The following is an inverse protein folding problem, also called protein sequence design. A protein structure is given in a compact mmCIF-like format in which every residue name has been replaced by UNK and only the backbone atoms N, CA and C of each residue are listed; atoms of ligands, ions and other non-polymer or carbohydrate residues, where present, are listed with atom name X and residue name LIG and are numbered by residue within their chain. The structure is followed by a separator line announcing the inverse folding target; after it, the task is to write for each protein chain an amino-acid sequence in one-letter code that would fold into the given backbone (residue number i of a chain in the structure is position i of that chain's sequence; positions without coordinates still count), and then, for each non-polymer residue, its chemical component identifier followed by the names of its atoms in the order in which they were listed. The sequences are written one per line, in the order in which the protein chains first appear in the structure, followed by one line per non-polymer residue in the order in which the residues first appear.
data_IF_303681796372
#
_entry.id   IF_303681796372
#
_cell.length_a   1.000
_cell.length_b   1.000
_cell.length_c   1.000
_cell.angle_alpha   90.00
_cell.angle_beta   90.00
_cell.angle_gamma   90.00
#
_symmetry.space_group_name_H-M   'P 1'
#
loop_
_entity.id
_entity.type
_entity.pdbx_description
1 polymer ?
#
# COMPACT_ATOMS: atom_id res chain seq x y z
N UNK A 1 -18.51 -16.96 14.88
CA UNK A 1 -18.54 -16.32 13.39
C UNK A 1 -17.62 -15.23 13.53
N UNK A 2 -17.12 -15.02 12.04
CA UNK A 2 -15.99 -13.87 12.18
C UNK A 2 -16.73 -12.62 11.26
N UNK A 3 -15.81 -11.50 12.10
CA UNK A 3 -16.06 -10.56 10.83
C UNK A 3 -15.40 -10.41 9.98
N UNK A 4 -15.20 -8.98 9.16
CA UNK A 4 -14.48 -9.46 8.38
C UNK A 4 -12.87 -8.82 9.00
N UNK A 5 -12.79 -7.82 9.59
CA UNK A 5 -11.77 -7.57 10.51
C UNK A 5 -10.87 -8.35 11.17
N UNK A 6 -11.44 -9.96 11.37
CA UNK A 6 -10.39 -10.41 11.74
C UNK A 6 -10.49 -12.22 10.71
N UNK A 7 -11.22 -12.46 10.19
CA UNK A 7 -11.37 -13.30 9.43
C UNK A 7 -10.22 -13.78 8.82
N UNK A 8 -9.29 -12.79 8.15
CA UNK A 8 -8.01 -13.11 7.57
C UNK A 8 -7.10 -12.74 8.25
N UNK A 9 -7.08 -12.45 9.45
CA UNK A 9 -6.06 -12.29 10.01
C UNK A 9 -4.96 -13.53 10.21
N UNK A 10 -3.69 -13.22 9.96
CA UNK A 10 -3.01 -15.07 9.93
C UNK A 10 -2.48 -15.00 11.25
N UNK A 11 -2.19 -14.11 11.97
CA UNK A 11 -1.73 -14.74 13.75
C UNK A 11 -3.01 -15.27 14.29
N UNK A 12 -4.40 -15.13 13.83
CA UNK A 12 -5.50 -16.04 14.47
C UNK A 12 -5.64 -17.52 13.75
N UNK A 13 -5.11 -17.61 12.42
CA UNK A 13 -5.12 -18.75 11.71
C UNK A 13 -4.08 -19.98 12.00
N UNK A 14 -3.13 -19.97 13.25
CA UNK A 14 -2.21 -20.15 13.52
C UNK A 14 -2.71 -21.94 14.09
N UNK A 15 -1.76 -22.73 13.97
CA UNK A 15 -2.08 -24.27 14.12
C UNK A 15 -2.45 -24.47 15.54
N UNK A 16 -2.10 -23.82 16.41
CA UNK A 16 -2.16 -24.21 18.14
C UNK A 16 -4.06 -23.22 18.56
N UNK A 17 -4.38 -22.33 17.49
CA UNK A 17 -5.97 -22.01 18.14
C UNK A 17 -6.48 -22.65 17.27
N UNK A 18 -6.10 -23.45 16.00
CA UNK A 18 -6.97 -24.21 15.38
C UNK A 18 -8.23 -25.38 16.45
N UNK A 19 -7.80 -25.51 17.45
CA UNK A 19 -8.62 -26.52 18.43
C UNK A 19 -10.05 -25.36 18.27
N UNK A 20 -9.64 -24.41 18.33
CA UNK A 20 -11.03 -23.31 19.03
C UNK A 20 -11.72 -22.40 18.19
N UNK A 21 -10.44 -22.11 16.56
CA UNK A 21 -11.26 -21.42 15.48
C UNK A 21 -11.50 -22.48 14.49
N UNK A 22 -11.04 -23.47 14.39
CA UNK A 22 -11.28 -24.44 13.11
C UNK A 22 -12.80 -24.24 12.90
N UNK A 23 -12.96 -24.09 11.16
CA UNK A 23 -14.46 -24.50 11.03
C UNK A 23 -15.15 -22.70 10.99
N UNK A 24 -14.52 -21.83 11.93
CA UNK A 24 -14.66 -20.69 11.84
C UNK A 24 -15.41 -19.95 10.25
N UNK A 25 -16.84 -19.45 10.61
CA UNK A 25 -17.52 -18.91 8.95
C UNK A 25 -17.42 -17.44 9.36
N UNK A 26 -16.99 -16.76 8.31
CA UNK A 26 -16.90 -15.09 8.70
C UNK A 26 -17.03 -14.65 6.90
N UNK A 27 -17.16 -13.10 7.27
CA UNK A 27 -17.44 -12.27 6.04
C UNK A 27 -16.03 -11.68 5.56
N UNK A 28 -15.74 -11.70 4.27
CA UNK A 28 -14.18 -11.51 3.47
C UNK A 28 -14.51 -10.30 2.86
N UNK A 29 -13.97 -9.36 2.57
CA UNK A 29 -13.65 -8.67 1.32
C UNK A 29 -13.05 -9.71 0.22
N UNK A 30 -13.60 -8.67 -0.85
CA UNK A 30 -13.37 -9.60 -1.96
C UNK A 30 -11.97 -9.61 -2.69
N UNK A 31 -11.46 -11.10 -3.13
CA UNK A 31 -9.89 -10.74 -3.39
C UNK A 31 -9.86 -10.20 -4.78
N UNK A 32 -9.10 -9.38 -5.11
CA UNK A 32 -8.59 -8.49 -6.64
C UNK A 32 -7.51 -9.12 -6.81
N UNK A 33 -7.15 -8.60 -8.05
CA UNK A 33 -5.54 -8.86 -8.71
C UNK A 33 -5.13 -7.26 -9.49
N UNK A 34 -4.22 -7.57 -9.10
CA UNK A 34 -3.25 -5.94 -9.48
C UNK A 34 -1.90 -6.68 -10.42
N UNK A 35 -1.86 -6.85 -11.79
CA UNK A 35 -1.19 -7.11 -12.69
C UNK A 35 0.08 -6.32 -12.80
N UNK A 36 1.46 -6.84 -12.45
CA UNK A 36 2.40 -6.49 -12.43
C UNK A 36 2.84 -6.10 -11.01
N UNK A 37 1.96 -6.17 -9.83
CA UNK A 37 2.21 -5.75 -8.25
C UNK A 37 3.52 -6.23 -8.03
N UNK A 38 3.61 -7.60 -8.09
CA UNK A 38 4.80 -8.65 -7.71
C UNK A 38 5.81 -7.75 -8.01
N UNK A 39 6.16 -7.47 -9.39
CA UNK A 39 6.86 -6.84 -10.13
C UNK A 39 7.79 -5.68 -10.24
N UNK A 40 6.86 -4.92 -9.72
CA UNK A 40 7.00 -3.42 -9.00
C UNK A 40 7.38 -3.74 -7.25
N UNK A 41 7.02 -4.52 -6.35
CA UNK A 41 7.16 -5.02 -5.19
C UNK A 41 8.53 -5.39 -4.90
N UNK A 42 9.29 -6.00 -5.72
CA UNK A 42 10.61 -6.38 -5.96
C UNK A 42 12.04 -5.82 -6.46
N UNK A 43 11.08 -4.06 -6.95
CA UNK A 43 12.01 -3.30 -7.32
C UNK A 43 12.17 -2.20 -6.14
N UNK A 44 11.68 -2.48 -4.96
CA UNK A 44 11.38 -1.61 -3.66
C UNK A 44 13.10 -1.87 -3.59
N UNK A 45 13.88 -0.42 -3.02
CA UNK A 45 15.03 -0.59 -2.74
C UNK A 45 15.45 0.67 -1.48
N UNK A 46 16.45 0.51 -0.94
CA UNK A 46 16.38 1.56 0.45
C UNK A 46 17.36 2.70 -0.25
N UNK A 47 17.07 3.80 0.44
CA UNK A 47 18.04 4.89 -0.14
C UNK A 47 18.70 4.52 1.51
N UNK A 48 20.38 4.51 0.67
CA UNK A 48 21.47 4.76 1.75
C UNK A 48 22.21 5.91 2.04
N UNK A 49 21.48 6.82 1.22
CA UNK A 49 22.75 8.25 1.15
C UNK A 49 21.68 9.45 2.39
N UNK A 50 21.12 8.87 3.14
CA UNK A 50 20.00 9.26 3.53
C UNK A 50 20.56 10.23 4.60
N UNK A 51 20.91 12.05 4.53
CA UNK A 51 21.77 12.43 5.38
C UNK A 51 20.71 12.88 6.57
N UNK A 52 19.87 12.53 7.31
CA UNK A 52 19.31 12.76 8.57
C UNK A 52 18.51 14.02 8.49
N UNK A 53 17.92 14.63 7.31
CA UNK A 53 16.76 15.68 7.54
C UNK A 53 15.23 15.76 7.43
N UNK A 54 15.00 13.86 7.01
CA UNK A 54 13.50 13.53 6.68
C UNK A 54 13.45 12.18 6.96
N UNK A 55 13.44 11.81 8.24
CA UNK A 55 13.11 10.71 9.16
C UNK A 55 12.50 9.33 7.98
N UNK A 56 13.75 8.25 8.67
CA UNK A 56 13.71 7.05 8.19
C UNK A 56 12.29 6.41 7.42
N UNK A 57 12.88 6.44 6.20
CA UNK A 57 11.69 6.33 5.24
C UNK A 57 11.25 5.02 5.19
N UNK A 58 9.98 4.67 5.33
CA UNK A 58 9.28 3.19 5.40
C UNK A 58 10.07 1.83 4.91
N UNK A 59 10.37 2.39 3.76
CA UNK A 59 11.70 1.73 2.83
C UNK A 59 12.52 1.06 3.66
N UNK A 60 13.15 2.05 3.86
CA UNK A 60 14.12 1.93 4.94
C UNK A 60 13.78 0.62 6.47
N UNK A 61 12.91 1.24 6.87
CA UNK A 61 12.70 0.32 8.10
C UNK A 61 12.43 -1.25 7.77
N UNK A 62 11.63 -1.37 6.58
CA UNK A 62 11.33 -2.23 5.97
C UNK A 62 12.62 -3.24 6.04
N UNK A 63 13.58 -2.62 4.79
CA UNK A 63 14.68 -3.42 4.71
C UNK A 63 15.25 -3.72 6.37
N UNK A 64 15.61 -2.73 6.93
CA UNK A 64 16.60 -3.22 7.93
C UNK A 64 15.63 -4.25 8.75
N UNK A 65 14.63 -5.06 9.04
CA UNK A 65 13.50 -5.63 9.37
C UNK A 65 13.88 -6.73 8.57
N UNK A 66 13.40 -7.09 7.31
CA UNK A 66 13.64 -8.06 6.48
C UNK A 66 14.78 -8.74 6.54
N UNK A 67 16.16 -8.19 6.14
CA UNK A 67 17.49 -8.54 5.87
C UNK A 67 18.21 -8.40 7.27
N UNK A 68 17.70 -8.18 8.47
CA UNK A 68 18.26 -8.07 9.67
C UNK A 68 19.58 -7.09 10.01
N UNK A 69 19.31 -6.02 9.27
CA UNK A 69 20.78 -5.25 8.91
C UNK A 69 20.38 -4.11 9.38
N UNK A 70 21.28 -2.99 9.67
CA UNK A 70 20.79 -1.34 9.63
C UNK A 70 21.24 -0.09 8.45
N UNK A 71 20.86 0.80 8.35
CA UNK A 71 21.31 1.75 7.08
C UNK A 71 21.83 2.77 8.20
N UNK A 72 22.94 2.85 7.58
CA UNK A 72 24.06 4.50 8.29
C UNK A 72 23.21 5.52 8.58
N UNK A 73 23.05 6.62 9.58
CA UNK A 73 24.36 6.14 10.50
C UNK A 73 23.19 5.44 11.73
N UNK A 74 24.56 4.36 12.27
CA UNK A 74 24.27 3.36 13.60
C UNK A 74 24.57 3.64 15.04
N UNK A 75 23.25 3.28 15.64
CA UNK A 75 23.68 3.11 17.23
C UNK A 75 25.04 2.68 17.51
N UNK A 76 26.05 3.41 18.49
CA UNK A 76 27.56 2.83 19.10
C UNK A 76 27.56 1.61 19.25
N UNK A 77 28.20 1.15 18.91
CA UNK A 77 28.84 -0.63 19.32
C UNK A 77 27.95 -1.61 18.62
N UNK A 78 26.95 -1.54 17.76
CA UNK A 78 26.29 -2.18 16.75
C UNK A 78 27.27 -3.34 15.78
N UNK A 79 27.69 -2.38 15.15
CA UNK A 79 29.14 -3.84 14.41
C UNK A 79 29.86 -4.58 15.47
N UNK A 80 30.34 -3.90 16.53
CA UNK A 80 31.06 -4.86 17.87
C UNK A 80 30.19 -5.55 18.22
N UNK A 81 28.76 -5.46 18.30
CA UNK A 81 27.45 -6.34 18.74
C UNK A 81 27.48 -7.94 17.90
N UNK A 82 28.16 -7.94 16.65
CA UNK A 82 28.38 -8.51 15.76
C UNK A 82 27.06 -8.17 14.39
N UNK A 83 26.18 -6.94 14.02
CA UNK A 83 25.00 -6.80 13.14
C UNK A 83 26.13 -6.15 12.60
N UNK A 84 25.30 -6.63 10.62
CA UNK A 84 25.59 -6.02 9.28
C UNK A 84 25.09 -5.12 8.84
N UNK A 85 25.71 -4.29 8.24
CA UNK A 85 25.19 -3.24 7.57
C UNK A 85 24.62 -3.55 6.29
N UNK A 86 23.59 -3.11 6.06
CA UNK A 86 22.63 -2.59 4.43
C UNK A 86 23.46 -2.33 3.72
N UNK A 87 23.51 -3.02 2.32
CA UNK A 87 24.25 -2.90 1.45
C UNK A 87 23.12 -2.37 0.29
N UNK A 88 21.96 -2.31 0.29
CA UNK A 88 20.47 -2.08 -0.67
C UNK A 88 20.85 -3.30 -1.93
N UNK A 89 21.89 -3.97 -1.89
CA UNK A 89 22.03 -5.34 -2.83
C UNK A 89 21.17 -6.62 -2.45
N UNK A 90 20.90 -6.70 -1.47
CA UNK A 90 20.41 -7.52 -0.93
C UNK A 90 19.09 -8.06 -1.95
N UNK A 91 18.83 -9.58 -1.67
CA UNK A 91 17.78 -10.55 -3.19
C UNK A 91 16.53 -10.18 -2.24
N UNK A 92 15.48 -9.39 -2.43
CA UNK A 92 14.05 -9.72 -1.62
C UNK A 92 13.45 -10.78 -2.22
N UNK A 93 13.48 -10.91 -3.46
CA UNK A 93 13.16 -12.50 -3.78
C UNK A 93 13.10 -13.83 -3.41
N UNK A 94 14.78 -13.67 -2.14
CA UNK A 94 15.09 -14.42 -1.40
C UNK A 94 14.46 -14.76 -0.18
N UNK A 95 13.26 -13.80 0.20
CA UNK A 95 12.88 -13.59 1.49
C UNK A 95 11.48 -14.42 1.71
N UNK A 96 10.59 -14.99 2.44
CA UNK A 96 9.72 -15.18 2.82
C UNK A 96 9.20 -14.17 3.25
N UNK A 97 8.27 -13.21 2.99
CA UNK A 97 7.78 -12.88 3.59
C UNK A 97 6.11 -12.18 3.21
N UNK A 98 4.99 -11.78 4.02
CA UNK A 98 3.65 -11.43 3.53
C UNK A 98 3.78 -10.23 2.46
N UNK A 99 4.35 -9.65 2.67
CA UNK A 99 4.70 -8.59 2.03
C UNK A 99 4.50 -9.15 0.67
N UNK A 100 5.50 -9.85 -0.30
CA UNK A 100 5.56 -10.24 -1.59
C UNK A 100 4.62 -11.10 -1.45
N UNK A 101 3.42 -11.93 -0.72
CA UNK A 101 2.55 -12.59 -1.14
C UNK A 101 1.16 -12.17 -1.61
N UNK A 102 1.04 -11.59 -2.94
CA UNK A 102 -0.02 -10.88 -4.26
C UNK A 102 -0.94 -12.01 -4.01
N UNK A 103 -1.03 -13.15 -4.15
CA UNK A 103 -1.90 -14.24 -4.01
C UNK A 103 -3.27 -13.74 -3.05
N UNK A 104 -3.37 -13.40 -2.43
CA UNK A 104 -4.50 -13.11 -1.65
C UNK A 104 -4.62 -11.66 -1.37
N UNK A 105 -4.81 -10.94 -2.36
CA UNK A 105 -4.63 -9.00 -1.95
C UNK A 105 -6.15 -8.76 -2.24
N UNK A 106 -6.75 -7.74 -0.56
CA UNK A 106 -8.22 -7.33 -0.40
C UNK A 106 -8.10 -6.39 -0.41
N UNK A 107 -7.52 -5.91 0.80
CA UNK A 107 -7.81 -4.73 1.23
C UNK A 107 -6.62 -3.33 0.53
N UNK A 108 -5.31 -4.38 0.16
CA UNK A 108 -4.57 -3.33 -0.93
C UNK A 108 -5.57 -3.33 -2.10
N UNK A 109 -6.32 -4.22 -2.61
CA UNK A 109 -7.12 -3.72 -3.65
C UNK A 109 -8.10 -3.04 -3.56
N UNK A 110 -8.73 -2.80 -2.77
CA UNK A 110 -9.50 -1.68 -2.68
C UNK A 110 -8.85 -0.12 -2.17
N UNK A 111 -7.16 -0.57 -1.96
CA UNK A 111 -6.65 1.01 -1.98
C UNK A 111 -6.63 1.40 -3.37
N UNK A 112 -6.19 0.37 -4.00
CA UNK A 112 -5.60 0.17 -5.34
C UNK A 112 -6.75 0.73 -6.42
N UNK A 113 -8.19 0.01 -5.74
CA UNK A 113 -9.14 0.96 -6.34
C UNK A 113 -10.13 2.31 -6.09
N UNK A 114 -9.27 2.74 -5.01
CA UNK A 114 -9.64 3.87 -4.27
C UNK A 114 -8.70 4.95 -5.30
N UNK A 115 -7.47 4.79 -5.52
CA UNK A 115 -6.33 5.39 -6.26
C UNK A 115 -6.79 5.58 -7.61
N UNK A 116 -7.44 4.80 -8.42
CA UNK A 116 -8.05 4.74 -9.68
C UNK A 116 -9.53 5.32 -9.97
N UNK A 117 -9.80 5.16 -8.72
CA UNK A 117 -11.34 6.35 -8.94
C UNK A 117 -11.10 7.51 -9.11
N UNK A 118 -10.19 8.31 -7.89
CA UNK A 118 -9.85 9.38 -7.85
C UNK A 118 -8.77 9.78 -9.02
N UNK A 119 -8.18 8.92 -10.04
CA UNK A 119 -7.39 8.59 -11.64
C UNK A 119 -8.52 9.47 -12.53
N UNK A 120 -9.66 8.49 -12.55
CA UNK A 120 -10.49 8.53 -13.07
C UNK A 120 -11.50 10.05 -13.33
N UNK A 121 -11.74 10.18 -11.41
CA UNK A 121 -12.22 11.57 -11.73
C UNK A 121 -11.89 12.75 -11.69
N UNK A 122 -10.46 12.61 -11.42
CA UNK A 122 -9.45 13.76 -12.07
C UNK A 122 -9.58 13.43 -13.90
N UNK A 123 -9.52 12.56 -14.84
CA UNK A 123 -9.41 12.74 -15.76
C UNK A 123 -10.65 12.93 -16.14
N UNK A 124 -12.00 12.66 -15.96
CA UNK A 124 -13.18 13.41 -15.85
C UNK A 124 -13.55 15.09 -16.23
N UNK A 125 -12.50 15.59 -15.03
CA UNK A 125 -12.38 16.81 -15.23
C UNK A 125 -11.84 17.81 -15.91
N UNK A 126 -10.28 16.75 -16.56
CA UNK A 126 -9.90 17.06 -17.61
C UNK A 126 -10.27 17.07 -19.13
N UNK A 127 -11.19 15.78 -18.77
CA UNK A 127 -11.88 15.44 -20.54
C UNK A 127 -13.20 16.47 -20.39
N UNK A 128 -13.63 17.15 -19.99
CA UNK A 128 -14.57 17.62 -19.32
C UNK A 128 -14.47 18.96 -20.56
N UNK A 129 -15.94 18.84 -21.27
CA UNK A 129 -16.38 20.00 -22.64
C UNK A 129 -17.23 20.82 -21.47
N UNK A 130 -17.30 22.44 -21.98
CA UNK A 130 -17.77 23.48 -21.85
C UNK A 130 -18.96 23.05 -22.34
N UNK A 131 -20.16 23.15 -20.95
CA UNK A 131 -21.56 23.06 -21.39
C UNK A 131 -21.92 21.42 -21.25
N UNK A 132 -21.22 20.96 -20.92
CA UNK A 132 -21.28 19.09 -20.59
C UNK A 132 -20.62 19.14 -19.22
N UNK A 133 -20.51 20.05 -18.50
CA UNK A 133 -20.18 19.52 -16.79
C UNK A 133 -21.00 19.37 -15.68
N UNK A 134 -21.01 18.38 -15.05
CA UNK A 134 -21.29 18.83 -13.82
C UNK A 134 -22.22 19.42 -12.83
N UNK A 135 -21.65 20.98 -13.32
CA UNK A 135 -21.80 21.62 -12.11
C UNK A 135 -22.53 22.57 -12.46
N UNK A 136 -23.11 23.89 -11.95
CA UNK A 136 -24.43 24.74 -11.97
C UNK A 136 -23.76 25.64 -13.88
N UNK A 137 -25.22 25.65 -14.11
CA UNK A 137 -24.51 26.09 -15.80
C UNK A 137 -23.93 24.89 -16.78
N UNK A 138 -24.17 23.61 -16.35
CA UNK A 138 -23.09 22.69 -17.29
C UNK A 138 -21.50 22.87 -17.20
N UNK A 139 -21.03 23.78 -16.41
CA UNK A 139 -19.93 24.02 -16.23
C UNK A 139 -18.85 23.15 -15.84
N UNK A 140 -17.69 23.08 -15.87
CA UNK A 140 -16.15 22.45 -15.71
C UNK A 140 -15.48 22.87 -14.01
N UNK A 141 -14.99 21.68 -13.62
CA UNK A 141 -13.61 22.09 -13.19
C UNK A 141 -12.70 22.41 -13.88
N UNK A 142 -11.82 23.18 -12.79
CA UNK A 142 -10.48 23.82 -13.56
C UNK A 142 -9.19 23.28 -13.24
N UNK A 143 -8.57 21.88 -13.33
CA UNK A 143 -7.40 21.33 -12.57
C UNK A 143 -6.12 22.25 -11.76
N UNK A 144 -6.06 23.61 -12.10
CA UNK A 144 -5.27 24.51 -11.60
C UNK A 144 -6.07 25.01 -10.14
N UNK A 145 -7.34 25.19 -10.44
CA UNK A 145 -7.75 25.59 -9.15
C UNK A 145 -8.95 24.59 -8.57
N UNK A 146 -9.01 23.64 -8.57
CA UNK A 146 -9.77 22.76 -8.21
C UNK A 146 -9.34 22.25 -6.86
N UNK A 147 -10.73 22.62 -6.38
CA UNK A 147 -11.44 22.54 -4.73
C UNK A 147 -11.38 20.92 -4.60
N UNK A 148 -11.23 20.58 -3.56
CA UNK A 148 -11.42 18.96 -2.87
C UNK A 148 -12.73 18.70 -2.73
N UNK A 149 -13.90 19.68 -2.61
CA UNK A 149 -15.34 19.41 -2.86
C UNK A 149 -15.21 19.12 -4.31
N UNK A 150 -14.83 19.77 -5.54
CA UNK A 150 -15.29 19.61 -6.60
C UNK A 150 -15.02 17.86 -6.85
N UNK A 151 -13.95 17.49 -6.60
CA UNK A 151 -13.42 16.16 -6.82
C UNK A 151 -14.38 14.75 -6.17
N UNK A 152 -14.88 15.10 -4.74
CA UNK A 152 -15.87 14.82 -4.14
C UNK A 152 -16.91 14.71 -4.49
N UNK A 153 -17.91 16.19 -5.59
CA UNK A 153 -19.21 15.78 -6.38
C UNK A 153 -18.53 15.15 -7.57
N UNK A 154 -17.72 15.00 -8.16
CA UNK A 154 -17.46 14.14 -9.35
C UNK A 154 -17.73 12.56 -9.06
N UNK A 155 -16.88 12.07 -8.28
CA UNK A 155 -17.52 11.10 -7.67
C UNK A 155 -18.96 10.39 -7.48
N UNK A 156 -19.76 11.28 -6.86
CA UNK A 156 -21.07 11.17 -6.83
C UNK A 156 -21.64 11.61 -7.88
N UNK A 157 -21.42 12.18 -9.15
CA UNK A 157 -21.85 12.64 -10.12
C UNK A 157 -22.18 10.69 -10.97
N UNK A 158 -20.64 10.10 -11.37
CA UNK A 158 -20.63 9.09 -11.94
C UNK A 158 -20.85 7.67 -11.46
N UNK A 159 -21.33 8.18 -10.16
CA UNK A 159 -21.80 6.20 -9.47
C UNK A 159 -23.01 6.35 -9.79
#
# INVERSE_FOLDING_TARGET
MASEAWISVISLQMPHLMPYLGGTLGIAIRRGEISGLRDFLLQIRPNLHHNNTHGNSMVNKFWEHTFQCSIAPRPEGWVEAGGELCTGLEVIENVETEFLDVSNIRLEYNVYKAVYALAYALDDILQCEPGRGPFSNNTCAHLQRLEPWQVRYQFTYNS
#
